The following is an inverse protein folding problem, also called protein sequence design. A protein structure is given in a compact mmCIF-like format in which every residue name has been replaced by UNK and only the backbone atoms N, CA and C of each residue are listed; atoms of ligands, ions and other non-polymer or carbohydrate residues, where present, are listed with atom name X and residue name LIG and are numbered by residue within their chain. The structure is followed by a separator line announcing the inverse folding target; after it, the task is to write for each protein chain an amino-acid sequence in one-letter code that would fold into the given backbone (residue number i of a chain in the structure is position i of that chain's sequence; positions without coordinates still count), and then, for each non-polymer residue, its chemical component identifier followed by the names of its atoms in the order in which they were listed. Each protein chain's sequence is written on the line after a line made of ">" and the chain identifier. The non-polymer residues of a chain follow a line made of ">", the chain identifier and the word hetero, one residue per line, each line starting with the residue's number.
data_IF_932281459668
#
_entry.id   IF_932281459668
#
_cell.length_a   1.000
_cell.length_b   1.000
_cell.length_c   1.000
_cell.angle_alpha   90.00
_cell.angle_beta   90.00
_cell.angle_gamma   90.00
#
_symmetry.space_group_name_H-M   'P 1'
#
loop_
_entity.id
_entity.type
_entity.pdbx_description
1 polymer ?
#
# COMPACT_ATOMS: atom_id res chain seq x y z
N UNK A 1 16.31 1.20 -6.16
CA UNK A 1 15.77 0.68 -5.39
C UNK A 1 14.45 1.16 -5.66
N UNK A 2 13.65 -0.04 -6.24
CA UNK A 2 12.17 0.13 -6.92
C UNK A 2 11.28 0.09 -5.88
N UNK A 3 10.26 0.67 -6.00
CA UNK A 3 9.06 0.70 -4.80
C UNK A 3 7.66 0.38 -5.65
N UNK A 4 7.46 -0.51 -5.09
CA UNK A 4 6.16 -1.54 -5.14
C UNK A 4 4.90 -1.21 -4.76
N UNK A 5 3.53 -1.09 -5.61
CA UNK A 5 2.34 -0.75 -4.77
C UNK A 5 1.50 -1.95 -4.13
N UNK A 6 1.67 -1.99 -2.92
CA UNK A 6 1.12 -3.26 -2.07
C UNK A 6 -0.87 -2.50 -2.38
N UNK A 7 -0.80 -1.61 -2.09
CA UNK A 7 -2.77 -1.41 -1.49
C UNK A 7 -2.88 -0.07 -1.66
N UNK A 8 -4.25 0.30 -2.57
CA UNK A 8 -4.58 1.23 -2.80
C UNK A 8 -5.78 2.07 -2.43
N UNK A 9 -6.20 2.40 -1.25
CA UNK A 9 -7.56 2.96 -0.54
C UNK A 9 -7.49 3.98 -0.28
N UNK A 10 -9.14 4.53 0.06
CA UNK A 10 -9.40 5.34 0.97
C UNK A 10 -9.79 5.37 1.91
N UNK A 11 -9.22 3.96 2.88
CA UNK A 11 -9.83 3.78 4.04
C UNK A 11 -8.77 3.75 5.19
N UNK A 12 -8.82 4.91 6.31
CA UNK A 12 -7.59 4.99 7.15
C UNK A 12 -7.51 3.90 8.01
N UNK A 13 -8.41 3.45 8.68
CA UNK A 13 -8.17 2.09 8.87
C UNK A 13 -7.56 1.09 8.36
N UNK A 14 -7.76 0.98 7.06
CA UNK A 14 -6.54 0.07 6.53
C UNK A 14 -5.43 0.39 6.65
N UNK A 15 -5.32 1.79 5.69
CA UNK A 15 -3.95 2.45 6.04
C UNK A 15 -3.11 1.98 7.20
N UNK A 16 -3.80 2.26 8.45
CA UNK A 16 -3.16 1.91 9.77
C UNK A 16 -3.19 0.71 9.93
N UNK A 17 -3.85 -0.15 9.68
CA UNK A 17 -3.76 -1.49 9.85
C UNK A 17 -2.66 -2.36 8.81
N UNK A 18 -2.25 -1.66 7.81
CA UNK A 18 -1.60 -2.35 7.02
C UNK A 18 0.20 -1.96 7.19
N UNK A 19 0.10 -0.69 7.95
CA UNK A 19 1.21 0.33 8.65
C UNK A 19 1.55 -0.35 9.79
N UNK A 20 0.73 -0.88 10.67
CA UNK A 20 1.10 -1.65 11.54
C UNK A 20 1.52 -2.87 11.96
N UNK A 21 0.96 -3.73 10.62
CA UNK A 21 1.20 -5.11 10.26
C UNK A 21 3.34 -4.97 9.38
N UNK A 22 3.54 -3.98 8.63
CA UNK A 22 4.50 -3.67 8.23
C UNK A 22 5.63 -3.52 9.00
N UNK A 23 4.84 -2.81 9.82
CA UNK A 23 6.04 -2.14 10.98
C UNK A 23 6.27 -3.35 11.95
N UNK A 24 5.19 -3.93 12.29
CA UNK A 24 5.31 -5.60 13.36
C UNK A 24 6.17 -6.23 12.52
N UNK A 25 6.44 -6.76 11.55
CA UNK A 25 6.99 -7.17 10.33
C UNK A 25 8.44 -6.82 10.34
N UNK A 26 8.97 -5.53 10.77
CA UNK A 26 10.28 -5.15 9.88
C UNK A 26 10.95 -4.66 8.84
N UNK A 27 9.11 -4.59 8.05
CA UNK A 27 9.26 -4.14 6.80
C UNK A 27 8.94 -2.42 6.61
N UNK A 28 10.05 -1.73 5.71
CA UNK A 28 10.20 -0.46 5.24
C UNK A 28 9.03 -0.21 4.50
N UNK A 29 8.09 0.49 4.81
CA UNK A 29 6.90 1.18 3.83
C UNK A 29 6.40 2.30 4.24
N UNK A 30 5.92 2.66 2.73
CA UNK A 30 5.78 4.33 2.31
C UNK A 30 4.66 4.71 2.40
N UNK A 31 3.80 5.61 2.36
CA UNK A 31 2.10 6.20 2.31
C UNK A 31 2.30 7.35 1.28
N UNK A 32 1.84 7.38 0.66
CA UNK A 32 1.89 8.22 -0.64
C UNK A 32 0.01 8.34 -0.30
N UNK A 33 0.03 9.75 -0.62
CA UNK A 33 -1.24 10.92 -0.25
C UNK A 33 -0.93 11.25 1.30
N UNK A 34 -0.39 12.05 1.60
CA UNK A 34 -0.69 12.72 3.03
C UNK A 34 -0.61 14.01 2.75
N UNK A 35 -0.77 14.69 1.52
CA UNK A 35 -1.02 15.68 1.19
C UNK A 35 -2.61 16.25 0.42
N UNK A 36 -3.55 16.61 1.61
CA UNK A 36 -5.06 16.97 1.20
C UNK A 36 -5.33 17.67 2.40
N UNK A 37 -5.06 19.30 2.53
CA UNK A 37 -5.76 20.27 3.76
C UNK A 37 -6.96 19.95 4.16
N UNK A 38 -6.60 19.65 5.10
CA UNK A 38 -8.62 20.43 6.26
C UNK A 38 -9.00 20.81 6.18
N UNK A 39 -8.52 22.18 5.09
CA UNK A 39 -8.89 23.65 5.28
C UNK A 39 -9.81 23.94 4.57
N UNK A 40 -10.44 23.26 3.35
CA UNK A 40 -11.26 24.24 2.56
C UNK A 40 -12.47 23.10 1.61
N UNK A 41 -13.24 22.34 1.79
CA UNK A 41 -14.15 22.64 1.09
C UNK A 41 -14.55 21.74 0.03
N UNK A 42 -13.09 20.75 -0.44
CA UNK A 42 -13.67 19.67 -1.61
C UNK A 42 -12.91 18.64 -1.04
N UNK A 43 -14.20 17.63 -1.62
CA UNK A 43 -14.23 16.31 -1.13
C UNK A 43 -13.31 15.71 -2.64
N UNK A 44 -12.52 15.99 -2.62
CA UNK A 44 -11.04 15.05 -3.81
C UNK A 44 -10.31 14.38 -3.01
N UNK A 45 -10.95 13.17 -2.56
CA UNK A 45 -10.39 11.74 -1.60
C UNK A 45 -9.63 11.56 -2.59
N UNK A 46 -8.53 11.32 -3.15
CA UNK A 46 -7.46 10.86 -3.54
C UNK A 46 -6.80 9.45 -3.08
N UNK A 47 -6.91 8.27 -3.52
CA UNK A 47 -6.67 7.20 -2.53
C UNK A 47 -4.86 6.95 -2.16
N UNK A 48 -4.80 6.78 -1.04
CA UNK A 48 -3.62 6.52 -0.42
C UNK A 48 -2.78 5.35 -0.91
N UNK A 49 -2.02 5.41 -1.11
CA UNK A 49 -1.17 3.92 -1.60
C UNK A 49 -0.19 3.74 0.07
N UNK A 50 0.28 2.74 -0.51
CA UNK A 50 1.45 2.08 0.86
C UNK A 50 2.08 1.08 -0.43
N UNK A 51 3.31 1.36 -0.32
CA UNK A 51 4.36 0.79 -1.14
C UNK A 51 5.05 0.87 -0.07
N UNK A 52 6.13 -0.41 -0.40
CA UNK A 52 7.32 -0.61 -0.38
C UNK A 52 8.37 -1.33 -0.83
N UNK A 53 9.17 -1.95 -0.54
CA UNK A 53 10.82 -2.24 -1.44
C UNK A 53 10.20 -3.54 -2.29
N UNK A 54 10.91 -3.22 -3.48
CA UNK A 54 10.41 -4.52 -4.39
C UNK A 54 11.45 -5.66 -3.58
N UNK A 55 12.25 -5.62 -3.00
CA UNK A 55 12.90 -6.88 -1.94
C UNK A 55 12.01 -7.07 -1.07
N UNK A 56 11.19 -6.30 -0.51
CA UNK A 56 10.48 -6.65 0.70
C UNK A 56 8.77 -6.70 -0.04
N UNK A 57 8.26 -7.12 -1.08
CA UNK A 57 7.31 -6.73 -2.01
C UNK A 57 6.48 -8.30 -1.34
N UNK A 58 7.51 -9.51 -1.82
CA UNK A 58 6.80 -10.34 -1.26
C UNK A 58 6.35 -10.88 -0.38
N UNK A 59 7.21 -10.84 0.97
CA UNK A 59 7.33 -10.70 2.03
C UNK A 59 5.99 -9.80 2.81
N UNK A 60 5.99 -8.55 2.44
CA UNK A 60 4.87 -8.02 2.82
C UNK A 60 3.33 -8.44 1.91
N UNK A 61 2.93 -8.90 0.70
CA UNK A 61 1.96 -9.43 0.44
C UNK A 61 1.77 -10.17 0.92
N UNK A 62 2.57 -11.57 1.67
CA UNK A 62 2.41 -12.85 2.49
C UNK A 62 1.96 -12.56 3.84
N UNK A 63 2.49 -11.42 4.31
CA UNK A 63 1.93 -11.06 5.74
C UNK A 63 0.58 -10.69 5.32
N UNK A 64 -0.09 -9.50 4.63
CA UNK A 64 -0.87 -8.88 4.06
C UNK A 64 -2.07 -10.46 4.28
N UNK A 65 -1.68 -11.15 3.17
CA UNK A 65 -2.54 -12.19 2.85
C UNK A 65 -2.86 -13.33 4.02
N UNK A 66 -1.74 -13.53 5.00
CA UNK A 66 -1.91 -14.32 6.27
C UNK A 66 -2.39 -13.34 7.26
N UNK A 67 -2.77 -12.13 7.31
CA UNK A 67 -3.86 -11.25 7.97
C UNK A 67 -5.17 -11.24 7.31
N UNK A 68 -5.55 -11.88 5.97
CA UNK A 68 -6.80 -11.51 5.98
C UNK A 68 -6.87 -10.59 4.96
N UNK A 69 -6.38 -9.63 4.24
CA UNK A 69 -6.09 -9.00 3.54
C UNK A 69 -5.83 -9.11 1.94
N UNK A 70 -5.49 -10.30 1.98
CA UNK A 70 -5.47 -10.78 0.15
C UNK A 70 -6.21 -9.97 -0.94
N UNK A 71 -7.13 -10.07 -0.39
CA UNK A 71 -8.23 -9.14 -1.52
C UNK A 71 -7.85 -7.79 -1.51
N UNK A 72 -7.13 -6.43 -0.76
CA UNK A 72 -6.31 -5.53 -1.07
C UNK A 72 -5.32 -5.20 -1.64
N UNK A 73 -4.54 -6.40 -2.13
CA UNK A 73 -3.39 -6.41 -2.47
C UNK A 73 -3.79 -6.25 -3.89
N UNK A 74 -3.07 -4.77 -4.69
CA UNK A 74 -3.04 -4.21 -5.92
C UNK A 74 -1.68 -5.39 -7.16
N UNK A 75 -2.17 -5.58 -7.95
CA UNK A 75 -1.30 -6.61 -9.03
C UNK A 75 -0.26 -5.90 -8.88
N UNK A 76 1.21 -6.51 -9.26
CA UNK A 76 2.05 -5.96 -9.30
C UNK A 76 2.66 -5.31 -10.70
N UNK A 77 3.17 -4.19 -10.93
CA UNK A 77 3.12 -3.26 -11.73
C UNK A 77 4.03 -4.17 -12.75
N UNK A 78 5.04 -4.81 -12.48
CA UNK A 78 6.33 -5.27 -12.97
C UNK A 78 5.59 -6.50 -13.85
N UNK A 79 4.15 -6.98 -13.50
CA UNK A 79 3.44 -8.49 -14.17
C UNK A 79 2.96 -7.39 -15.37
N UNK A 80 2.50 -6.68 -15.41
CA UNK A 80 1.91 -5.59 -16.29
C UNK A 80 2.97 -5.86 -17.84
N UNK A 81 4.38 -5.54 -17.64
CA UNK A 81 5.13 -5.23 -18.57
C UNK A 81 5.43 -6.40 -19.32
N UNK A 82 5.05 -7.97 -18.56
CA UNK A 82 5.55 -8.91 -19.15
C UNK A 82 4.36 -9.86 -20.53
N UNK A 83 2.87 -8.83 -20.15
CA UNK A 83 2.02 -8.87 -21.15
C UNK A 83 2.02 -8.39 -22.51
N UNK A 84 2.96 -8.19 -23.17
CA UNK A 84 3.42 -7.20 -24.41
C UNK A 84 4.42 -7.77 -24.95
#
# INVERSE_FOLDING_TARGET
>A
MTLQELVRTNDMVLVSAVGALLDGAGIFHLVLDQNMSVLEGSLGVLPRRVLVNDGDNRAARRLLAEAGLAHELRPDDADDLRAI
#
